data_IF_849674941471
#
_entry.id   IF_849674941471
#
_cell.length_a   1.000
_cell.length_b   1.000
_cell.length_c   1.000
_cell.angle_alpha   90.00
_cell.angle_beta   90.00
_cell.angle_gamma   90.00
#
_symmetry.space_group_name_H-M   'P 1'
#
loop_
_entity.id
_entity.type
_entity.pdbx_description
1 polymer ?
#
# COMPACT_ATOMS: atom_id res chain seq x y z
N UNK A 1 28.10 44.04 28.81
CA UNK A 1 26.72 44.06 29.59
C UNK A 1 25.51 44.05 28.44
N UNK A 2 25.44 42.52 28.28
CA UNK A 2 24.53 42.69 27.45
C UNK A 2 23.00 42.15 27.70
N UNK A 3 21.78 43.02 28.02
CA UNK A 3 20.77 42.68 28.13
C UNK A 3 20.03 41.75 27.41
N UNK A 4 19.76 40.30 27.74
CA UNK A 4 19.05 39.86 26.97
C UNK A 4 17.66 40.53 26.63
N UNK A 5 17.39 40.92 26.47
CA UNK A 5 15.68 40.83 26.20
C UNK A 5 14.61 39.77 25.94
N UNK A 6 14.19 39.41 26.65
CA UNK A 6 13.32 38.30 26.52
C UNK A 6 11.68 38.50 26.39
N UNK A 7 11.17 38.02 25.44
CA UNK A 7 9.72 38.71 25.11
C UNK A 7 8.46 38.20 26.14
N UNK A 8 8.50 39.12 27.10
CA UNK A 8 7.35 39.21 27.91
C UNK A 8 6.30 38.47 27.00
N UNK A 9 6.05 36.76 28.39
CA UNK A 9 4.89 36.12 28.70
C UNK A 9 3.38 37.38 28.66
N UNK A 10 2.73 37.04 27.32
CA UNK A 10 1.17 37.57 27.95
C UNK A 10 0.54 37.15 29.15
N UNK A 11 -0.48 38.13 29.20
CA UNK A 11 -1.11 37.72 29.95
C UNK A 11 -1.45 36.34 30.54
N UNK A 12 -1.12 35.37 31.50
CA UNK A 12 -2.07 34.21 31.59
C UNK A 12 -3.19 34.44 32.14
N UNK A 13 -4.23 34.09 30.58
CA UNK A 13 -5.54 33.80 30.96
C UNK A 13 -5.87 32.72 32.18
N UNK A 14 -5.99 33.08 33.65
CA UNK A 14 -6.32 32.28 34.42
C UNK A 14 -8.35 31.83 33.43
N UNK A 15 -8.52 30.82 33.10
CA UNK A 15 -9.80 30.18 32.93
C UNK A 15 -10.64 30.32 34.32
N UNK A 16 -11.41 30.72 34.33
CA UNK A 16 -12.30 30.68 35.46
C UNK A 16 -14.04 30.21 34.78
N UNK A 17 -14.21 28.81 35.39
CA UNK A 17 -15.34 27.86 34.66
C UNK A 17 -16.28 28.93 35.08
N UNK A 18 -17.67 29.61 34.49
CA UNK A 18 -18.66 30.31 34.97
C UNK A 18 -19.81 28.94 35.54
N UNK A 19 -19.99 28.85 36.83
CA UNK A 19 -20.99 28.38 37.59
C UNK A 19 -22.10 27.96 37.24
N UNK A 20 -22.59 29.55 36.31
CA UNK A 20 -24.28 29.29 35.66
C UNK A 20 -24.43 28.44 34.40
N UNK A 21 -22.96 28.34 33.71
CA UNK A 21 -23.29 27.07 32.48
C UNK A 21 -22.97 25.75 32.88
N UNK A 22 -24.60 25.24 32.61
CA UNK A 22 -24.31 23.86 32.57
C UNK A 22 -23.28 22.89 32.38
N UNK A 23 -22.40 22.13 32.78
CA UNK A 23 -21.01 21.50 31.77
C UNK A 23 -21.79 20.96 31.10
N UNK A 24 -21.45 21.63 30.00
CA UNK A 24 -21.76 20.92 28.81
C UNK A 24 -20.44 20.09 29.02
N UNK A 25 -20.83 18.70 28.71
CA UNK A 25 -19.49 17.64 28.89
C UNK A 25 -18.75 17.75 27.66
N UNK A 26 -17.85 18.24 27.94
CA UNK A 26 -16.69 18.07 26.88
C UNK A 26 -16.22 16.88 26.80
N UNK A 27 -17.34 16.16 25.74
CA UNK A 27 -16.85 14.97 25.64
C UNK A 27 -15.66 14.96 24.71
N UNK A 28 -14.69 14.68 25.79
CA UNK A 28 -12.92 14.28 25.59
C UNK A 28 -13.13 13.88 24.22
N UNK A 29 -12.44 14.64 23.03
CA UNK A 29 -12.75 14.04 21.27
C UNK A 29 -12.10 12.50 21.82
N UNK A 30 -13.54 11.74 21.28
CA UNK A 30 -12.87 10.03 21.35
C UNK A 30 -12.20 9.81 20.28
N UNK A 31 -10.93 9.48 20.67
CA UNK A 31 -9.57 8.96 20.40
C UNK A 31 -9.87 8.19 19.22
N UNK A 32 -9.71 8.52 17.79
CA UNK A 32 -10.39 7.97 16.86
C UNK A 32 -9.86 6.59 16.87
N UNK A 33 -10.90 5.45 17.48
CA UNK A 33 -10.63 4.39 17.54
C UNK A 33 -10.34 3.91 16.11
N UNK A 34 -8.70 3.43 16.66
CA UNK A 34 -7.78 2.63 15.84
C UNK A 34 -8.30 1.69 15.13
N UNK A 35 -8.84 1.68 13.91
CA UNK A 35 -9.55 0.92 12.92
C UNK A 35 -8.92 -0.45 12.83
N UNK A 36 -7.85 -0.26 13.36
CA UNK A 36 -6.56 -1.37 12.73
C UNK A 36 -6.51 -2.57 13.83
N UNK A 37 -7.50 -3.00 14.50
CA UNK A 37 -7.51 -4.11 15.67
C UNK A 37 -8.67 -5.58 15.04
N UNK A 38 -9.13 -5.05 13.40
CA UNK A 38 -9.65 -6.65 13.01
C UNK A 38 -8.55 -6.83 11.31
N UNK A 39 -7.86 -6.65 11.61
CA UNK A 39 -6.88 -7.05 10.27
C UNK A 39 -6.70 -8.67 10.48
N UNK A 40 -7.95 -9.33 9.73
CA UNK A 40 -7.84 -10.58 9.66
C UNK A 40 -6.55 -11.20 8.64
N UNK A 41 -6.25 -12.45 8.87
CA UNK A 41 -4.81 -12.40 7.81
C UNK A 41 -5.29 -12.21 5.83
N UNK A 42 -4.29 -11.07 5.63
CA UNK A 42 -4.94 -10.91 4.50
C UNK A 42 -4.19 -11.93 3.14
N UNK A 43 -5.78 -12.58 2.97
CA UNK A 43 -5.00 -14.38 2.16
C UNK A 43 -4.79 -13.83 0.89
N UNK A 44 -5.95 -13.03 0.43
CA UNK A 44 -6.16 -12.84 -1.00
C UNK A 44 -4.61 -12.03 -1.35
N UNK A 45 -3.76 -11.28 -0.19
CA UNK A 45 -2.64 -10.08 -0.58
C UNK A 45 -1.68 -11.50 -0.86
N UNK A 46 -1.68 -12.63 0.49
CA UNK A 46 -0.11 -13.45 0.13
C UNK A 46 -0.72 -14.44 -0.99
N UNK A 47 -1.88 -14.95 -1.22
CA UNK A 47 -2.40 -15.34 -2.64
C UNK A 47 -1.67 -14.78 -3.82
N UNK A 48 -1.98 -13.46 -3.86
CA UNK A 48 -1.46 -12.90 -4.98
C UNK A 48 -0.01 -12.91 -4.83
N UNK A 49 0.43 -12.59 -3.78
CA UNK A 49 2.08 -12.35 -3.64
C UNK A 49 2.81 -14.02 -4.08
N UNK A 50 2.37 -15.09 -3.54
CA UNK A 50 2.73 -16.44 -3.86
C UNK A 50 2.84 -16.75 -5.32
N UNK A 51 1.41 -16.36 -5.85
CA UNK A 51 0.97 -16.48 -7.26
C UNK A 51 2.31 -15.93 -8.54
N UNK A 52 3.11 -14.50 -7.60
CA UNK A 52 3.40 -13.90 -8.83
C UNK A 52 4.82 -14.52 -8.78
N UNK A 53 5.31 -14.83 -7.19
CA UNK A 53 6.70 -15.38 -7.31
C UNK A 53 6.81 -16.71 -8.17
N UNK A 54 5.93 -17.07 -7.91
CA UNK A 54 5.51 -18.72 -8.92
C UNK A 54 5.69 -18.62 -10.50
N UNK A 55 5.20 -17.61 -11.05
CA UNK A 55 4.92 -17.15 -12.26
C UNK A 55 6.50 -16.70 -12.89
N UNK A 56 7.03 -15.76 -11.25
CA UNK A 56 8.34 -15.31 -11.83
C UNK A 56 9.40 -16.18 -11.88
N UNK A 57 9.34 -17.71 -11.03
CA UNK A 57 10.29 -18.81 -11.02
C UNK A 57 10.10 -19.94 -12.27
N UNK A 58 8.96 -19.42 -12.64
CA UNK A 58 8.60 -20.49 -14.07
C UNK A 58 8.98 -20.31 -15.21
N UNK A 59 8.97 -18.50 -15.41
CA UNK A 59 9.50 -17.68 -16.07
C UNK A 59 10.57 -17.83 -16.12
N UNK A 60 11.94 -18.00 -15.16
CA UNK A 60 13.33 -18.20 -15.42
C UNK A 60 13.36 -19.27 -15.80
N UNK A 61 12.69 -20.79 -15.27
CA UNK A 61 12.63 -22.32 -15.75
C UNK A 61 12.92 -22.24 -17.66
N UNK A 62 11.48 -21.77 -17.63
CA UNK A 62 11.49 -21.44 -19.32
C UNK A 62 12.40 -20.70 -20.25
N UNK A 63 12.79 -19.99 -19.72
CA UNK A 63 13.93 -18.99 -19.90
C UNK A 63 14.66 -19.63 -20.12
N UNK A 64 15.51 -20.38 -19.51
CA UNK A 64 16.81 -21.18 -19.36
C UNK A 64 16.74 -22.41 -19.94
N UNK A 65 15.59 -23.21 -20.05
CA UNK A 65 15.26 -24.45 -21.25
C UNK A 65 15.36 -23.85 -22.51
N UNK A 66 14.12 -22.67 -22.91
CA UNK A 66 14.09 -22.50 -24.25
C UNK A 66 14.81 -21.53 -25.07
N UNK A 67 16.11 -20.95 -23.76
CA UNK A 67 16.61 -19.44 -24.55
C UNK A 67 16.20 -18.17 -24.78
N UNK A 68 14.51 -18.43 -24.55
CA UNK A 68 13.95 -16.95 -24.84
C UNK A 68 12.70 -16.91 -23.94
N UNK A 69 12.34 -15.47 -23.52
CA UNK A 69 11.17 -15.49 -22.54
C UNK A 69 10.05 -16.00 -23.26
N UNK A 70 9.46 -17.02 -23.28
CA UNK A 70 8.07 -17.57 -23.89
C UNK A 70 7.08 -17.32 -22.94
N UNK A 71 6.88 -17.14 -21.97
CA UNK A 71 6.04 -16.34 -20.91
C UNK A 71 5.59 -15.49 -21.30
N UNK A 72 6.36 -14.01 -21.72
CA UNK A 72 6.37 -13.01 -22.07
C UNK A 72 5.72 -12.68 -23.55
N UNK A 73 6.68 -13.69 -24.46
CA UNK A 73 5.88 -14.13 -25.22
C UNK A 73 4.32 -14.38 -25.94
N UNK A 74 4.04 -15.16 -24.68
CA UNK A 74 2.30 -15.45 -24.78
C UNK A 74 1.46 -14.22 -24.06
N UNK A 75 2.31 -14.31 -23.14
CA UNK A 75 1.13 -13.19 -22.20
C UNK A 75 1.40 -11.85 -22.42
N UNK A 76 2.87 -11.70 -22.42
CA UNK A 76 2.83 -10.41 -22.49
C UNK A 76 2.02 -9.57 -23.42
N UNK A 77 1.97 -8.37 -22.92
CA UNK A 77 1.19 -6.95 -23.65
C UNK A 77 1.71 -6.54 -24.72
N UNK A 78 0.78 -7.21 -25.84
CA UNK A 78 0.85 -6.82 -27.31
C UNK A 78 -0.26 -6.20 -28.14
N UNK A 79 -0.66 -4.98 -27.86
CA UNK A 79 -1.83 -4.65 -28.49
C UNK A 79 -2.59 -4.76 -29.63
N UNK A 80 -1.83 -5.29 -30.52
CA UNK A 80 -2.39 -5.39 -31.63
C UNK A 80 -3.27 -6.95 -31.51
N UNK A 81 -2.55 -7.91 -30.73
CA UNK A 81 -3.14 -8.79 -30.40
C UNK A 81 -4.54 -8.80 -29.49
N UNK A 82 -4.13 -8.35 -28.36
CA UNK A 82 -6.05 -7.61 -27.83
C UNK A 82 -6.50 -7.08 -28.54
N UNK A 83 -6.71 -6.23 -29.71
CA UNK A 83 -7.21 -6.10 -30.89
C UNK A 83 -7.85 -7.38 -31.40
N UNK A 84 -7.29 -8.34 -31.66
CA UNK A 84 -7.73 -9.26 -32.28
C UNK A 84 -7.97 -10.16 -31.29
N UNK A 85 -8.72 -9.86 -30.36
CA UNK A 85 -9.61 -10.68 -28.95
C UNK A 85 -8.53 -11.32 -28.12
N UNK A 86 -7.82 -11.19 -27.80
CA UNK A 86 -6.41 -11.68 -26.71
C UNK A 86 -6.46 -10.92 -25.58
N UNK A 87 -8.18 -10.94 -25.00
CA UNK A 87 -7.91 -9.75 -23.85
C UNK A 87 -7.39 -9.86 -22.70
N UNK A 88 -6.88 -11.21 -22.31
CA UNK A 88 -6.26 -12.10 -21.13
C UNK A 88 -4.54 -11.60 -21.09
N UNK A 89 -4.56 -10.78 -22.21
CA UNK A 89 -3.27 -9.79 -22.49
C UNK A 89 -2.92 -8.49 -22.09
N UNK A 90 -4.59 -8.23 -21.50
CA UNK A 90 -4.51 -6.94 -20.26
C UNK A 90 -4.01 -7.45 -18.93
N UNK A 91 -4.81 -8.62 -18.32
CA UNK A 91 -4.41 -8.84 -17.00
C UNK A 91 -3.13 -9.50 -16.33
N UNK A 92 -2.48 -10.56 -17.81
CA UNK A 92 -1.51 -11.63 -17.22
C UNK A 92 0.30 -11.08 -16.71
N UNK A 93 0.14 -9.64 -17.85
CA UNK A 93 1.33 -8.94 -17.61
C UNK A 93 1.61 -8.74 -16.41
N UNK A 94 0.44 -7.99 -15.55
CA UNK A 94 0.91 -8.31 -13.84
C UNK A 94 1.45 -8.89 -13.60
N UNK A 95 1.50 -10.18 -13.82
CA UNK A 95 1.94 -11.56 -13.48
C UNK A 95 3.85 -11.16 -13.76
N UNK A 96 4.25 -11.23 -14.80
CA UNK A 96 5.11 -11.24 -15.53
C UNK A 96 6.33 -10.14 -15.14
N UNK A 97 7.43 -10.38 -14.83
CA UNK A 97 8.29 -9.49 -14.35
C UNK A 97 9.73 -10.10 -14.98
N UNK A 98 10.32 -8.68 -15.64
CA UNK A 98 11.45 -8.88 -16.61
C UNK A 98 13.10 -8.94 -15.39
N UNK A 99 12.94 -8.07 -14.19
CA UNK A 99 14.02 -8.54 -13.19
C UNK A 99 13.23 -8.60 -11.91
N UNK A 100 14.33 -9.37 -11.42
CA UNK A 100 14.24 -9.27 -9.56
C UNK A 100 13.58 -7.85 -8.78
N UNK A 101 14.66 -7.00 -9.41
CA UNK A 101 14.11 -6.00 -8.97
C UNK A 101 13.02 -5.21 -9.04
N UNK A 102 12.26 -5.54 -10.25
CA UNK A 102 10.57 -4.91 -10.36
C UNK A 102 10.35 -6.18 -9.09
N UNK A 103 10.52 -7.50 -9.59
CA UNK A 103 9.49 -8.31 -8.70
C UNK A 103 9.20 -7.70 -7.20
N UNK A 104 11.20 -7.42 -6.69
CA UNK A 104 10.51 -6.87 -5.43
C UNK A 104 9.66 -5.49 -5.49
N UNK A 105 10.17 -4.60 -6.18
CA UNK A 105 9.35 -3.72 -5.64
C UNK A 105 7.68 -3.60 -5.78
N UNK A 106 7.23 -4.38 -6.56
CA UNK A 106 5.93 -4.86 -7.27
C UNK A 106 5.39 -5.72 -5.87
N UNK A 107 6.30 -7.04 -4.99
CA UNK A 107 5.88 -7.22 -3.78
C UNK A 107 6.15 -6.62 -2.80
N UNK A 108 6.93 -5.52 -2.81
CA UNK A 108 7.02 -4.55 -1.61
C UNK A 108 5.46 -3.72 -2.01
N UNK A 109 5.34 -3.58 -2.44
CA UNK A 109 3.90 -2.39 -3.19
C UNK A 109 2.79 -3.10 -2.71
N UNK A 110 2.60 -4.29 -3.22
CA UNK A 110 1.40 -4.85 -2.99
C UNK A 110 1.51 -5.51 -1.20
N UNK A 111 2.55 -5.59 -0.84
CA UNK A 111 2.59 -6.09 0.73
C UNK A 111 1.87 -4.80 1.33
N UNK A 112 1.98 -3.70 1.13
CA UNK A 112 1.85 -2.65 1.82
C UNK A 112 0.47 -2.14 1.54
N UNK A 113 -0.15 -1.84 0.56
CA UNK A 113 -1.42 -1.50 -0.65
C UNK A 113 -2.65 -3.08 -0.19
N UNK A 114 -1.96 -4.26 -0.15
CA UNK A 114 -2.85 -5.19 -0.04
C UNK A 114 -3.11 -5.52 1.51
N UNK A 115 -2.62 -5.44 2.48
CA UNK A 115 -3.30 -5.02 3.97
C UNK A 115 -4.19 -3.72 4.47
N UNK A 116 -3.75 -2.82 3.54
CA UNK A 116 -4.89 -1.57 3.60
C UNK A 116 -6.04 -1.36 2.75
N UNK A 117 -6.23 -2.71 2.04
CA UNK A 117 -7.38 -3.25 1.35
C UNK A 117 -8.41 -4.11 1.88
N UNK A 118 -7.71 -5.01 2.22
CA UNK A 118 -7.89 -6.44 2.71
C UNK A 118 -8.17 -6.42 4.35
N UNK A 119 -9.37 -5.95 4.45
CA UNK A 119 -9.27 -6.26 6.16
C UNK A 119 -9.35 -7.58 7.22
#
# INVERSE_FOLDING_TARGET
>A
MSEQNQPGAGPEIQYQPDPSRPEESWSKPEKPKKRWQTAGFPIVTYALLALTVIFYILQQILKQYYGFDLLFGLLGKVNTLILAGEFWRLFTPALLHSSLIHLMFNMYALSILGRQVEP
#
